data_IF_015870872559
#
_entry.id   IF_015870872559
#
_cell.length_a   1.000
_cell.length_b   1.000
_cell.length_c   1.000
_cell.angle_alpha   90.00
_cell.angle_beta   90.00
_cell.angle_gamma   90.00
#
_symmetry.space_group_name_H-M   'P 1'
#
loop_
_entity.id
_entity.type
_entity.pdbx_description
1 polymer ?
#
# COMPACT_ATOMS: atom_id res chain seq x y z
N UNK A 1 -7.58 -62.22 -5.30
CA UNK A 1 -8.05 -62.28 -6.43
C UNK A 1 -6.65 -61.86 -7.27
N UNK A 2 -6.37 -62.15 -8.27
CA UNK A 2 -5.11 -62.22 -9.51
C UNK A 2 -5.42 -60.94 -10.40
N UNK A 3 -4.41 -60.52 -10.95
CA UNK A 3 -4.28 -59.70 -11.47
C UNK A 3 -4.29 -60.40 -13.72
N UNK A 4 -4.48 -59.72 -14.72
CA UNK A 4 -3.42 -59.37 -15.92
C UNK A 4 -4.72 -58.83 -16.87
N UNK A 5 -3.82 -58.30 -17.53
CA UNK A 5 -4.04 -57.20 -18.90
C UNK A 5 -4.86 -58.07 -20.26
N UNK A 6 -5.42 -57.30 -20.95
CA UNK A 6 -4.97 -56.92 -22.64
C UNK A 6 -5.96 -56.25 -23.52
N UNK A 7 -5.82 -55.19 -23.84
CA UNK A 7 -5.58 -54.46 -25.31
C UNK A 7 -6.73 -54.30 -26.03
N UNK A 8 -7.21 -53.38 -26.91
CA UNK A 8 -7.01 -52.90 -27.84
C UNK A 8 -7.68 -52.64 -29.32
N UNK A 9 -7.24 -51.85 -29.98
CA UNK A 9 -7.95 -51.65 -31.31
C UNK A 9 -9.04 -50.21 -31.88
N UNK A 10 -8.98 -49.04 -31.64
CA UNK A 10 -8.49 -48.73 -33.02
C UNK A 10 -9.61 -48.81 -33.62
N UNK A 11 -10.61 -47.57 -34.87
CA UNK A 11 -9.85 -46.27 -35.27
C UNK A 11 -11.35 -46.42 -36.03
N UNK A 12 -12.05 -45.07 -35.88
CA UNK A 12 -12.21 -44.02 -37.48
C UNK A 12 -13.37 -42.77 -36.64
N UNK A 13 -12.68 -41.88 -37.63
CA UNK A 13 -13.40 -40.65 -37.94
C UNK A 13 -14.65 -40.64 -39.13
N UNK A 14 -15.70 -39.57 -38.67
CA UNK A 14 -16.44 -39.16 -39.62
C UNK A 14 -17.17 -37.86 -39.73
N UNK A 15 -16.47 -36.53 -40.11
CA UNK A 15 -16.77 -35.26 -40.44
C UNK A 15 -18.54 -35.00 -41.31
N UNK A 16 -19.08 -34.29 -40.60
CA UNK A 16 -20.37 -33.88 -41.44
C UNK A 16 -20.12 -31.98 -41.12
N UNK A 17 -20.37 -31.50 -41.59
CA UNK A 17 -20.41 -29.67 -41.78
C UNK A 17 -21.88 -29.50 -41.85
N UNK A 18 -22.45 -28.62 -40.76
CA UNK A 18 -23.26 -27.44 -40.97
C UNK A 18 -23.37 -26.50 -40.35
N UNK A 19 -23.13 -25.56 -41.40
CA UNK A 19 -22.61 -24.16 -41.36
C UNK A 19 -24.56 -23.66 -40.78
N UNK A 20 -24.11 -23.14 -39.57
CA UNK A 20 -25.19 -21.65 -39.07
C UNK A 20 -24.89 -20.77 -38.92
N UNK A 21 -25.03 -19.94 -39.66
CA UNK A 21 -25.24 -17.97 -39.39
C UNK A 21 -25.63 -17.78 -38.53
N UNK A 22 -25.98 -17.02 -37.61
CA UNK A 22 -26.57 -15.58 -37.05
C UNK A 22 -25.93 -15.38 -35.58
N UNK A 23 -25.07 -14.10 -36.45
CA UNK A 23 -25.22 -13.04 -35.56
C UNK A 23 -25.18 -12.28 -33.78
N UNK A 24 -24.74 -11.67 -33.49
CA UNK A 24 -24.61 -11.08 -32.86
C UNK A 24 -25.15 -10.94 -30.99
N UNK A 25 -24.00 -10.62 -30.65
CA UNK A 25 -24.37 -10.61 -28.92
C UNK A 25 -22.29 -10.62 -27.90
N UNK A 26 -21.88 -9.13 -28.81
CA UNK A 26 -20.09 -9.16 -28.16
C UNK A 26 -20.85 -8.85 -26.42
N UNK A 27 -20.07 -10.47 -26.02
CA UNK A 27 -20.76 -10.00 -24.10
C UNK A 27 -19.64 -9.51 -23.41
N UNK A 28 -18.80 -8.43 -23.59
CA UNK A 28 -17.49 -7.79 -23.79
C UNK A 28 -17.85 -7.30 -21.51
N UNK A 29 -18.05 -8.71 -20.98
CA UNK A 29 -17.79 -8.27 -19.30
C UNK A 29 -16.16 -8.44 -18.70
N UNK A 30 -15.96 -7.57 -19.41
CA UNK A 30 -14.29 -6.72 -19.21
C UNK A 30 -14.78 -6.25 -17.94
N UNK A 31 -15.12 -6.37 -16.38
CA UNK A 31 -15.06 -5.90 -15.43
C UNK A 31 -13.31 -5.53 -15.37
N UNK A 32 -12.72 -5.33 -15.88
CA UNK A 32 -11.08 -4.86 -15.83
C UNK A 32 -11.38 -3.63 -14.77
N UNK A 33 -11.35 -3.78 -13.16
CA UNK A 33 -10.85 -2.19 -12.56
C UNK A 33 -9.43 -2.27 -12.94
N UNK A 34 -9.38 -1.97 -14.04
CA UNK A 34 -8.07 -1.18 -14.52
C UNK A 34 -7.61 -0.13 -13.96
N UNK A 35 -7.12 0.00 -12.36
CA UNK A 35 -6.71 1.06 -11.84
C UNK A 35 -6.44 1.90 -13.02
N UNK A 36 -6.44 3.05 -13.29
CA UNK A 36 -5.47 4.05 -14.39
C UNK A 36 -4.13 4.16 -13.62
N UNK A 37 -2.92 4.09 -14.48
CA UNK A 37 -2.20 4.55 -13.19
C UNK A 37 -2.10 6.14 -13.69
N UNK A 38 -1.77 6.69 -12.20
CA UNK A 38 -2.14 7.65 -11.73
C UNK A 38 -0.64 8.78 -12.59
N UNK A 39 -0.96 9.52 -13.26
CA UNK A 39 -0.10 10.48 -14.39
C UNK A 39 -0.22 11.71 -14.07
N UNK A 40 0.70 12.61 -13.67
CA UNK A 40 0.82 14.11 -13.67
C UNK A 40 0.02 14.61 -14.49
N UNK A 41 -0.86 16.02 -14.01
CA UNK A 41 -1.35 16.73 -15.28
C UNK A 41 -0.81 17.63 -15.99
N UNK A 42 -1.59 18.13 -17.43
CA UNK A 42 -0.62 19.15 -18.16
C UNK A 42 -0.38 20.77 -16.84
N UNK A 43 0.85 21.01 -16.86
CA UNK A 43 1.27 22.24 -16.04
C UNK A 43 1.20 21.32 -14.80
N UNK A 44 1.10 20.35 -14.18
CA UNK A 44 1.76 20.02 -12.44
C UNK A 44 3.09 19.67 -12.91
N UNK A 45 3.65 19.59 -11.82
CA UNK A 45 5.16 19.51 -11.48
C UNK A 45 4.97 17.77 -11.48
N UNK A 46 6.03 17.03 -11.82
CA UNK A 46 5.83 15.60 -11.49
C UNK A 46 6.72 15.18 -10.55
N UNK A 47 6.16 14.27 -9.85
CA UNK A 47 7.07 13.54 -8.60
C UNK A 47 8.24 12.39 -9.49
N UNK A 48 9.08 12.23 -8.55
CA UNK A 48 9.93 10.91 -9.11
C UNK A 48 9.68 9.94 -9.38
N UNK A 49 8.76 9.09 -8.09
CA UNK A 49 7.92 8.34 -7.67
C UNK A 49 6.54 8.46 -7.57
N UNK A 50 5.11 7.82 -7.92
CA UNK A 50 3.88 7.72 -7.77
C UNK A 50 4.04 7.18 -6.03
N UNK A 51 3.54 8.21 -5.22
CA UNK A 51 3.02 7.66 -4.01
C UNK A 51 1.85 7.42 -3.11
N UNK A 52 1.27 6.37 -2.83
CA UNK A 52 -0.05 5.78 -2.58
C UNK A 52 0.19 6.47 -0.55
N UNK A 53 -1.27 7.30 0.01
CA UNK A 53 -1.31 7.33 1.48
C UNK A 53 -2.50 6.15 1.55
N UNK A 54 -2.24 5.48 2.86
CA UNK A 54 -2.54 4.84 3.81
C UNK A 54 -3.00 5.31 4.97
N UNK A 55 -3.96 4.57 5.49
CA UNK A 55 -4.03 4.82 6.70
C UNK A 55 -5.12 3.97 8.04
N UNK A 56 -4.39 3.45 8.87
CA UNK A 56 -4.95 2.64 9.35
C UNK A 56 -5.46 3.15 10.88
N UNK A 57 -6.36 2.17 11.76
CA UNK A 57 -6.71 2.67 13.15
C UNK A 57 -6.90 1.45 13.65
N UNK A 58 -6.48 0.99 15.00
CA UNK A 58 -6.14 0.10 15.54
C UNK A 58 -7.46 0.57 17.19
N UNK A 59 -8.17 -0.65 17.12
CA UNK A 59 -9.12 -0.86 18.37
C UNK A 59 -8.23 -1.49 19.00
N UNK A 60 -8.26 -1.17 20.39
CA UNK A 60 -7.58 -1.31 21.92
C UNK A 60 -7.98 -2.95 22.08
N UNK A 61 -9.27 -3.41 21.72
CA UNK A 61 -9.90 -4.38 22.15
C UNK A 61 -9.60 -6.04 21.60
N UNK A 62 -8.91 -5.63 19.58
CA UNK A 62 -8.53 -6.50 18.90
C UNK A 62 -6.95 -6.85 19.50
N UNK A 63 -6.35 -8.26 19.26
CA UNK A 63 -5.34 -8.31 19.41
C UNK A 63 -4.69 -8.26 17.69
N UNK A 64 -3.70 -7.86 17.40
CA UNK A 64 -2.74 -7.90 16.17
C UNK A 64 -2.44 -8.94 15.75
N UNK A 65 -3.23 -9.67 14.75
CA UNK A 65 -2.60 -10.46 13.86
C UNK A 65 -2.56 -9.69 12.63
N UNK A 66 -1.67 -10.69 12.13
CA UNK A 66 -1.34 -10.00 10.26
C UNK A 66 -2.50 -10.20 9.77
N UNK A 67 -3.32 -10.84 9.44
CA UNK A 67 -4.71 -10.73 9.11
C UNK A 67 -5.59 -9.40 9.36
N UNK A 68 -5.41 -9.09 11.10
CA UNK A 68 -6.54 -8.26 11.19
C UNK A 68 -5.48 -6.66 10.98
N UNK A 69 -3.93 -7.14 10.75
CA UNK A 69 -3.48 -5.64 10.08
C UNK A 69 -3.53 -5.19 8.51
N UNK A 70 -4.05 -6.19 7.84
CA UNK A 70 -4.22 -5.99 6.66
C UNK A 70 -5.52 -5.61 6.54
N UNK A 71 -6.19 -6.18 7.10
CA UNK A 71 -7.75 -5.43 7.39
C UNK A 71 -8.16 -3.90 7.31
N UNK A 72 -7.40 -3.92 8.62
CA UNK A 72 -7.16 -2.65 8.75
C UNK A 72 -7.06 -1.28 8.35
N UNK A 73 -5.50 -1.57 7.38
CA UNK A 73 -5.27 -0.74 6.26
C UNK A 73 -5.79 -0.37 5.29
N UNK A 74 -6.29 0.81 5.04
CA UNK A 74 -7.19 1.14 3.86
C UNK A 74 -6.51 2.26 3.11
N UNK A 75 -5.92 1.77 1.72
CA UNK A 75 -5.71 2.76 1.02
C UNK A 75 -6.29 4.18 0.37
N UNK A 76 -5.97 5.46 0.66
CA UNK A 76 -6.68 6.67 0.56
C UNK A 76 -6.80 7.14 -0.99
N UNK A 77 -5.58 7.11 -1.35
CA UNK A 77 -5.28 7.20 -3.03
C UNK A 77 -3.94 7.19 -3.24
N UNK A 78 -3.62 7.64 -4.64
CA UNK A 78 -2.58 7.88 -5.31
C UNK A 78 -1.82 8.72 -5.71
N UNK A 79 -0.80 9.40 -6.00
CA UNK A 79 -0.38 10.78 -6.58
C UNK A 79 0.88 10.48 -7.12
N UNK A 80 0.36 11.76 -8.33
CA UNK A 80 1.88 11.79 -9.62
C UNK A 80 2.77 12.87 -9.25
N UNK A 81 2.11 14.00 -9.00
CA UNK A 81 2.85 14.90 -9.29
C UNK A 81 2.46 15.47 -7.70
N UNK A 82 3.29 17.28 -7.47
CA UNK A 82 3.25 17.76 -6.38
C UNK A 82 1.91 18.66 -5.98
N UNK A 83 1.10 18.57 -7.08
CA UNK A 83 -0.44 19.38 -7.14
C UNK A 83 -1.10 18.60 -6.87
N UNK A 84 -1.19 17.35 -7.05
CA UNK A 84 -2.10 16.16 -6.61
C UNK A 84 -2.04 15.65 -5.50
N UNK A 85 -0.72 15.42 -5.31
CA UNK A 85 0.07 16.02 -3.51
C UNK A 85 -0.89 16.72 -2.44
N UNK A 86 -0.59 18.22 -2.54
CA UNK A 86 -1.39 18.93 -2.09
C UNK A 86 -3.21 19.37 -2.20
N UNK A 87 -3.43 18.44 -3.48
CA UNK A 87 -5.28 18.53 -3.12
C UNK A 87 -5.29 17.48 -2.41
N UNK A 88 -4.60 15.97 -2.26
CA UNK A 88 -4.92 15.30 -1.42
C UNK A 88 -4.60 15.92 0.37
N UNK A 89 -3.09 15.93 0.38
CA UNK A 89 -2.62 16.94 1.90
C UNK A 89 -3.69 17.55 2.67
N UNK A 90 -4.22 18.57 1.79
CA UNK A 90 -4.96 19.32 2.18
C UNK A 90 -6.18 19.43 3.12
N UNK A 91 -6.99 18.07 2.42
CA UNK A 91 -8.15 17.36 2.91
C UNK A 91 -7.98 16.72 3.99
N UNK A 92 -6.43 16.23 4.34
CA UNK A 92 -6.41 15.42 5.62
C UNK A 92 -6.33 16.20 6.99
N UNK A 93 -6.87 14.83 7.70
CA UNK A 93 -6.68 15.80 8.52
C UNK A 93 -5.44 15.64 9.32
N UNK A 94 -4.68 17.08 10.12
CA UNK A 94 -3.40 16.52 10.77
C UNK A 94 -3.36 15.52 11.65
N UNK A 95 -1.96 15.06 11.26
CA UNK A 95 -1.67 13.74 12.72
C UNK A 95 -1.85 14.33 14.08
N UNK A 96 -1.78 15.56 14.53
CA UNK A 96 -1.90 16.14 15.38
C UNK A 96 -3.09 15.96 16.64
N UNK A 97 -4.20 16.13 15.53
CA UNK A 97 -5.19 16.26 15.36
C UNK A 97 -6.26 15.24 15.45
N UNK A 98 -5.76 13.99 15.27
CA UNK A 98 -6.50 12.51 15.08
C UNK A 98 -6.63 12.24 16.56
N UNK A 99 -7.35 11.66 16.82
CA UNK A 99 -7.74 10.84 18.01
C UNK A 99 -7.56 9.35 17.64
N UNK A 100 -7.23 8.53 18.71
CA UNK A 100 -6.97 7.27 19.11
C UNK A 100 -5.71 6.71 18.36
N UNK A 101 -5.67 5.29 18.88
CA UNK A 101 -4.20 5.02 17.87
C UNK A 101 -4.47 4.67 16.41
N UNK A 102 -4.16 5.62 16.10
CA UNK A 102 -4.21 6.22 14.48
C UNK A 102 -2.86 6.27 13.51
N UNK A 103 -2.33 5.32 12.32
CA UNK A 103 -1.43 5.76 11.60
C UNK A 103 -1.54 6.40 9.90
N UNK A 104 -1.16 7.05 9.63
CA UNK A 104 -0.52 7.79 8.28
C UNK A 104 0.59 6.72 7.16
N UNK A 105 0.63 6.28 6.60
CA UNK A 105 1.23 5.90 5.50
C UNK A 105 1.57 6.32 4.41
N UNK A 106 2.40 6.99 3.69
CA UNK A 106 2.87 7.21 2.63
C UNK A 106 3.92 6.41 1.92
N UNK A 107 3.69 5.79 1.20
CA UNK A 107 4.93 4.84 0.72
C UNK A 107 5.12 5.06 -0.82
N UNK A 108 5.96 4.48 -1.60
CA UNK A 108 5.73 4.35 -2.77
C UNK A 108 4.57 3.41 -3.49
N UNK A 109 4.41 3.95 -5.20
CA UNK A 109 3.60 2.98 -5.28
C UNK A 109 4.11 1.50 -5.71
N UNK A 110 2.97 0.70 -5.47
CA UNK A 110 3.29 -1.27 -5.19
C UNK A 110 3.78 -1.15 -4.09
N UNK A 111 4.26 -0.71 -2.89
CA UNK A 111 4.62 -1.27 -2.02
C UNK A 111 3.94 -0.70 -1.14
N UNK A 112 3.38 -2.35 -0.38
CA UNK A 112 2.59 -1.97 0.63
C UNK A 112 3.57 -1.93 2.09
N UNK A 113 2.76 -0.79 3.24
CA UNK A 113 3.20 -0.67 4.34
C UNK A 113 3.49 -1.72 5.24
N UNK A 114 3.58 -2.98 5.02
CA UNK A 114 4.11 -3.93 5.93
C UNK A 114 5.47 -4.56 6.12
N UNK A 115 5.97 -5.56 6.71
CA UNK A 115 7.33 -6.23 6.65
C UNK A 115 7.23 -7.38 5.84
N UNK A 116 6.00 -8.12 5.23
CA UNK A 116 5.71 -8.84 4.02
C UNK A 116 6.06 -8.92 3.01
N UNK A 117 6.05 -7.62 2.78
CA UNK A 117 6.29 -6.72 1.14
C UNK A 117 7.92 -6.59 0.81
N UNK A 118 8.11 -7.59 -0.37
CA UNK A 118 9.32 -7.78 -0.54
C UNK A 118 10.79 -6.57 -0.98
N UNK A 119 9.44 -5.47 -1.13
CA UNK A 119 10.90 -4.20 -0.52
C UNK A 119 11.18 -4.00 0.78
N UNK A 120 10.49 -4.39 1.47
CA UNK A 120 10.61 -3.64 3.35
C UNK A 120 11.45 -5.08 3.72
N UNK A 121 11.56 -6.65 3.54
CA UNK A 121 11.59 -7.71 3.96
C UNK A 121 13.08 -7.73 4.47
N UNK A 122 13.76 -6.94 3.72
CA UNK A 122 14.89 -7.29 4.14
C UNK A 122 15.99 -5.80 4.64
N UNK A 123 15.10 -5.03 4.77
CA UNK A 123 15.19 -3.43 5.01
C UNK A 123 14.96 -3.05 6.58
N UNK A 124 14.77 -1.82 6.93
CA UNK A 124 14.69 -1.48 8.19
C UNK A 124 13.58 -0.06 8.17
N UNK A 125 13.98 0.44 9.67
CA UNK A 125 13.02 1.66 9.76
C UNK A 125 14.40 2.65 10.77
N UNK A 126 14.18 4.34 11.24
CA UNK A 126 14.59 4.40 11.56
C UNK A 126 13.04 5.30 12.46
N UNK A 127 13.32 5.13 13.52
CA UNK A 127 12.49 5.66 14.14
C UNK A 127 12.20 7.08 15.28
N UNK A 128 11.73 7.86 15.18
CA UNK A 128 11.75 9.02 16.37
C UNK A 128 11.00 9.05 17.19
N UNK A 129 10.68 9.38 18.36
CA UNK A 129 9.58 9.33 19.41
C UNK A 129 9.85 10.84 19.68
N UNK A 130 8.40 11.27 19.34
CA UNK A 130 8.12 12.92 19.38
C UNK A 130 7.32 13.29 20.63
N UNK A 131 7.17 14.35 21.19
CA UNK A 131 5.98 15.10 22.60
C UNK A 131 4.78 15.32 21.63
N UNK A 132 3.97 14.96 22.45
CA UNK A 132 2.66 15.45 21.68
C UNK A 132 2.78 16.94 21.03
N UNK A 133 2.36 17.50 20.18
CA UNK A 133 2.29 18.50 19.47
C UNK A 133 3.54 19.20 18.46
N UNK A 134 4.40 18.10 17.98
CA UNK A 134 5.40 18.02 17.15
C UNK A 134 4.88 17.18 15.85
N UNK A 135 4.02 16.57 16.08
CA UNK A 135 3.63 15.35 15.14
C UNK A 135 3.81 15.63 13.85
N UNK A 136 2.78 16.59 13.59
CA UNK A 136 1.96 17.36 12.25
C UNK A 136 3.03 18.14 11.89
N UNK A 137 3.92 18.52 12.34
CA UNK A 137 5.00 19.59 11.84
C UNK A 137 6.64 18.40 10.81
N UNK A 138 6.87 17.74 11.78
CA UNK A 138 7.82 16.78 11.87
C UNK A 138 7.23 16.12 10.43
N UNK A 139 6.14 15.37 10.75
CA UNK A 139 5.44 14.69 9.50
C UNK A 139 5.44 15.27 7.89
N UNK A 140 4.95 16.69 8.04
CA UNK A 140 5.31 17.26 7.01
C UNK A 140 6.69 17.50 6.50
N UNK A 141 7.52 18.32 7.33
CA UNK A 141 8.84 17.67 6.58
C UNK A 141 9.33 16.92 6.32
N UNK A 142 8.84 15.59 6.76
CA UNK A 142 9.58 14.63 5.92
C UNK A 142 9.08 13.90 4.95
N UNK A 143 7.43 14.12 4.76
CA UNK A 143 7.28 13.76 3.67
C UNK A 143 7.65 14.64 2.49
N UNK A 144 7.18 15.89 2.75
CA UNK A 144 8.02 16.86 1.69
C UNK A 144 9.64 16.78 1.03
N UNK A 145 10.44 16.24 2.10
CA UNK A 145 11.83 16.07 2.05
C UNK A 145 11.43 14.54 1.38
N UNK A 146 11.18 13.45 1.23
CA UNK A 146 10.80 12.49 0.71
C UNK A 146 10.08 12.73 -1.00
N UNK A 147 8.72 13.14 -0.64
CA UNK A 147 8.87 13.61 -2.20
C UNK A 147 9.86 14.70 -3.05
N UNK A 148 10.26 15.33 -2.55
CA UNK A 148 11.38 16.34 -2.79
C UNK A 148 12.87 15.21 -3.37
N UNK A 149 12.41 14.15 -3.16
CA UNK A 149 13.96 13.72 -3.01
C UNK A 149 14.97 13.86 -2.09
N UNK A 150 15.14 14.73 -1.19
CA UNK A 150 15.82 15.07 -0.21
C UNK A 150 16.81 14.57 0.36
N UNK A 151 16.95 13.10 -0.13
CA UNK A 151 17.91 12.05 1.03
C UNK A 151 18.69 11.57 0.25
N UNK A 152 18.65 11.25 -0.84
CA UNK A 152 20.13 11.22 -1.68
C UNK A 152 20.48 10.22 -1.77
N UNK A 153 19.51 9.22 -1.37
CA UNK A 153 20.00 7.81 -1.21
C UNK A 153 19.74 6.46 -2.35
N UNK A 154 19.14 7.23 -3.39
CA UNK A 154 18.81 6.66 -4.77
C UNK A 154 17.35 5.92 -4.21
N UNK A 155 17.11 4.48 -4.57
CA UNK A 155 15.65 3.87 -4.51
C UNK A 155 15.38 3.29 -3.17
N UNK A 156 16.57 3.69 -2.05
CA UNK A 156 16.42 2.76 -0.86
C UNK A 156 15.01 3.77 0.11
N UNK A 157 14.46 4.31 -0.17
CA UNK A 157 13.02 5.08 0.82
C UNK A 157 12.34 4.21 -0.08
N UNK A 158 11.60 3.09 0.86
CA UNK A 158 9.99 2.85 0.45
C UNK A 158 9.33 3.95 1.05
N UNK A 159 8.63 4.53 1.88
CA UNK A 159 8.08 5.18 2.55
C UNK A 159 8.33 5.81 3.79
N UNK A 160 7.48 6.54 4.49
CA UNK A 160 6.99 7.07 5.58
C UNK A 160 5.81 6.66 6.46
N UNK A 161 6.05 6.41 7.77
CA UNK A 161 4.43 6.46 8.57
C UNK A 161 4.79 7.45 10.20
N UNK A 162 4.01 7.89 10.21
CA UNK A 162 3.62 8.90 11.43
C UNK A 162 1.89 8.30 12.32
N UNK A 163 2.65 7.82 13.71
CA UNK A 163 1.83 6.63 14.32
C UNK A 163 1.40 7.96 15.72
N UNK A 164 0.46 8.22 15.52
CA UNK A 164 -0.41 8.53 16.75
C UNK A 164 -0.71 7.55 18.26
N UNK A 165 -0.39 8.44 19.14
CA UNK A 165 -0.51 6.87 20.58
C UNK A 165 -0.43 7.70 21.73
N UNK A 166 -1.40 7.49 22.43
CA UNK A 166 -1.80 7.92 23.27
C UNK A 166 -1.03 7.36 24.42
N UNK A 167 0.29 8.65 25.21
CA UNK A 167 0.99 8.21 26.03
C UNK A 167 -0.18 8.29 27.35
N UNK A 168 0.29 6.71 27.80
CA UNK A 168 -0.36 6.89 29.42
C UNK A 168 1.33 6.65 29.87
N UNK A 169 1.10 8.08 30.49
CA UNK A 169 2.81 8.72 31.45
C UNK A 169 3.76 8.53 30.59
N UNK A 170 4.47 9.69 30.70
CA UNK A 170 6.16 9.22 30.60
C UNK A 170 6.45 9.48 32.00
N UNK A 171 6.40 7.98 32.55
CA UNK A 171 7.19 8.14 33.56
C UNK A 171 8.38 8.54 33.38
N UNK A 172 9.01 9.25 34.02
CA UNK A 172 10.74 9.28 34.19
C UNK A 172 11.62 8.55 34.51
N UNK A 173 12.07 7.17 33.40
CA UNK A 173 12.06 6.26 33.99
C UNK A 173 13.43 6.12 32.80
N UNK A 174 14.66 6.60 32.76
CA UNK A 174 16.33 6.14 32.55
C UNK A 174 16.17 4.94 32.06
N UNK A 175 15.87 5.03 30.35
CA UNK A 175 16.14 3.94 30.00
C UNK A 175 17.28 3.73 28.68
N UNK A 176 18.57 3.91 28.52
CA UNK A 176 19.62 4.00 27.28
C UNK A 176 19.13 3.11 26.17
N UNK A 177 19.17 4.45 24.85
CA UNK A 177 19.06 3.77 23.81
C UNK A 177 19.94 2.68 23.06
N UNK A 178 19.11 1.27 23.31
CA UNK A 178 19.26 0.38 22.67
C UNK A 178 19.39 0.78 20.81
N UNK A 179 20.21 0.92 20.38
CA UNK A 179 20.29 0.60 19.00
C UNK A 179 20.23 -1.18 18.63
N UNK A 180 19.23 -1.32 17.27
CA UNK A 180 19.12 -2.55 17.00
C UNK A 180 19.26 -2.02 15.22
#
# INVERSE_FOLDING_TARGET
MNQLERSKDEEELEESDSHHDNNDGTNNNNNNNRRKTVSPGAGEHPLQYNYTFWYSRRTPSRPASSQSYEQNIRQIGTVASVEQFWRFYSHLVRPGDLSGHSDFHLFKEGIKPMWEDESNRSGGKWIIRLRKGLASRFWENIILAMLGEQFMVGEEICGAVVSIRFQTSCRSGTEHPTIR
#
